data_IF_428531560025
#
_entry.id   IF_428531560025
#
_cell.length_a   1.000
_cell.length_b   1.000
_cell.length_c   1.000
_cell.angle_alpha   90.00
_cell.angle_beta   90.00
_cell.angle_gamma   90.00
#
_symmetry.space_group_name_H-M   'P 1'
#
loop_
_entity.id
_entity.type
_entity.pdbx_description
1 polymer ?
#
# COMPACT_ATOMS: atom_id res chain seq x y z
N UNK A 1 -8.28 20.91 -39.87
CA UNK A 1 -10.22 21.18 -39.94
C UNK A 1 -9.85 19.60 -38.72
N UNK A 2 -10.48 20.15 -37.98
CA UNK A 2 -11.65 20.03 -37.32
C UNK A 2 -11.64 21.90 -36.66
N UNK A 3 -13.48 22.35 -36.31
CA UNK A 3 -13.65 23.31 -35.82
C UNK A 3 -13.90 23.00 -34.43
N UNK A 4 -13.62 23.28 -33.57
CA UNK A 4 -14.37 23.07 -32.00
C UNK A 4 -14.09 24.44 -31.44
N UNK A 5 -14.92 25.35 -31.87
CA UNK A 5 -15.21 26.74 -30.96
C UNK A 5 -16.88 26.99 -31.45
N UNK A 6 -17.35 25.99 -30.12
CA UNK A 6 -19.37 26.60 -29.84
C UNK A 6 -19.19 28.03 -29.23
N UNK A 7 -19.70 28.86 -30.21
CA UNK A 7 -19.98 30.23 -29.58
C UNK A 7 -21.81 30.16 -30.16
N UNK A 8 -22.17 29.83 -29.16
CA UNK A 8 -23.67 30.46 -28.37
C UNK A 8 -23.68 31.67 -28.04
N UNK A 9 -24.79 32.20 -28.98
CA UNK A 9 -25.01 33.46 -28.98
C UNK A 9 -26.53 33.51 -28.36
N UNK A 10 -26.54 34.30 -27.11
CA UNK A 10 -27.87 35.26 -26.80
C UNK A 10 -28.46 35.30 -25.06
N UNK A 11 -27.92 35.92 -24.32
CA UNK A 11 -28.10 36.27 -23.09
C UNK A 11 -27.31 37.56 -22.75
N UNK A 12 -28.01 38.37 -22.15
CA UNK A 12 -27.32 39.57 -21.43
C UNK A 12 -26.06 39.60 -20.46
N UNK A 13 -25.10 39.16 -20.95
CA UNK A 13 -24.20 39.36 -19.58
C UNK A 13 -22.81 40.08 -19.59
N UNK A 14 -22.73 40.83 -18.62
CA UNK A 14 -22.37 42.08 -17.86
C UNK A 14 -20.73 42.01 -18.94
N UNK A 15 -20.49 43.15 -18.78
CA UNK A 15 -19.05 43.50 -19.89
C UNK A 15 -17.72 43.23 -18.72
N UNK A 16 -17.62 42.43 -17.84
CA UNK A 16 -16.61 42.63 -16.95
C UNK A 16 -15.79 40.98 -16.76
N UNK A 17 -16.46 40.13 -17.32
CA UNK A 17 -16.01 38.20 -16.87
C UNK A 17 -15.82 37.63 -18.18
N UNK A 18 -14.62 37.41 -18.65
CA UNK A 18 -13.64 36.98 -19.64
C UNK A 18 -14.54 35.66 -19.49
N UNK A 19 -15.11 34.79 -20.37
CA UNK A 19 -15.50 33.73 -19.75
C UNK A 19 -14.06 32.08 -19.77
N UNK A 20 -14.03 31.69 -18.69
CA UNK A 20 -12.58 30.92 -18.36
C UNK A 20 -12.60 29.95 -19.89
N UNK A 21 -11.61 29.64 -20.42
CA UNK A 21 -11.35 29.27 -21.80
C UNK A 21 -11.25 27.25 -21.32
N UNK A 22 -11.96 26.83 -21.86
CA UNK A 22 -12.23 25.64 -21.53
C UNK A 22 -11.14 24.67 -22.37
N UNK A 23 -10.40 23.96 -21.43
CA UNK A 23 -9.07 22.70 -22.12
C UNK A 23 -9.55 21.77 -21.52
N UNK A 24 -9.56 20.42 -23.27
CA UNK A 24 -9.53 19.30 -22.59
C UNK A 24 -8.21 18.75 -22.35
N UNK A 25 -8.22 18.06 -21.15
CA UNK A 25 -6.78 16.97 -20.68
C UNK A 25 -5.54 16.64 -21.86
N UNK A 26 -6.32 15.95 -22.66
CA UNK A 26 -5.69 15.10 -23.96
C UNK A 26 -5.04 16.46 -24.94
N UNK A 27 -5.63 17.56 -25.03
CA UNK A 27 -4.82 18.83 -26.10
C UNK A 27 -3.96 20.09 -25.32
N UNK A 28 -3.75 19.45 -23.37
CA UNK A 28 -2.98 20.10 -22.78
C UNK A 28 -1.79 20.12 -23.30
N UNK A 29 -1.29 19.41 -23.40
CA UNK A 29 0.41 19.54 -23.89
C UNK A 29 0.46 20.46 -25.83
N UNK A 30 -0.60 19.58 -26.75
CA UNK A 30 -0.79 20.62 -27.78
C UNK A 30 -0.90 22.49 -27.67
N UNK A 31 -1.44 22.52 -26.64
CA UNK A 31 -1.77 23.75 -26.32
C UNK A 31 -0.38 24.28 -25.67
N UNK A 32 0.31 24.06 -24.67
CA UNK A 32 1.63 24.73 -24.11
C UNK A 32 2.39 24.38 -25.22
N UNK A 33 2.84 23.52 -26.49
CA UNK A 33 3.66 23.72 -27.40
C UNK A 33 3.49 24.76 -27.90
N UNK A 34 2.02 24.74 -28.58
CA UNK A 34 1.75 26.11 -29.20
C UNK A 34 2.01 27.51 -28.39
N UNK A 35 1.40 28.05 -27.18
CA UNK A 35 2.11 28.95 -26.37
C UNK A 35 3.51 29.35 -25.98
N UNK A 36 4.53 28.00 -25.80
CA UNK A 36 5.48 27.90 -25.82
C UNK A 36 6.10 29.10 -26.69
N UNK A 37 6.33 29.27 -28.22
CA UNK A 37 6.27 29.78 -29.20
C UNK A 37 6.21 30.95 -29.20
N UNK A 38 7.61 31.62 -29.09
CA UNK A 38 7.50 32.87 -29.01
C UNK A 38 8.14 33.71 -29.79
N UNK A 39 8.04 34.00 -31.19
CA UNK A 39 8.67 34.65 -31.72
C UNK A 39 9.17 36.34 -32.09
N UNK A 40 8.51 36.74 -31.40
CA UNK A 40 8.86 37.89 -30.71
C UNK A 40 10.37 38.27 -30.01
N UNK A 41 10.99 36.94 -28.92
CA UNK A 41 11.78 36.74 -28.35
C UNK A 41 12.94 36.93 -29.06
N UNK A 42 13.03 36.03 -30.19
CA UNK A 42 13.82 36.27 -31.59
C UNK A 42 13.78 37.63 -32.26
N UNK A 43 13.23 38.35 -32.28
CA UNK A 43 13.26 39.50 -32.48
C UNK A 43 13.71 40.77 -31.87
N UNK A 44 13.52 40.43 -30.40
CA UNK A 44 13.97 41.44 -29.48
C UNK A 44 15.41 40.79 -29.25
N UNK A 45 16.06 39.83 -29.49
CA UNK A 45 17.60 39.51 -29.45
C UNK A 45 18.37 39.50 -30.67
N UNK A 46 17.87 39.70 -32.07
CA UNK A 46 17.89 40.21 -33.02
C UNK A 46 18.54 41.99 -33.24
N UNK A 47 17.30 42.11 -32.94
CA UNK A 47 17.40 43.81 -32.28
C UNK A 47 18.69 44.32 -31.08
N UNK A 48 18.73 43.51 -30.02
CA UNK A 48 19.95 43.40 -29.30
C UNK A 48 21.40 43.44 -30.11
N UNK A 49 21.19 42.36 -30.75
CA UNK A 49 22.71 41.98 -31.98
C UNK A 49 22.78 42.99 -32.52
N UNK A 50 21.92 43.62 -33.05
CA UNK A 50 22.21 44.95 -33.82
C UNK A 50 22.88 46.17 -33.22
N UNK A 51 22.03 46.26 -32.08
CA UNK A 51 22.59 46.93 -31.06
C UNK A 51 23.92 47.19 -30.84
N UNK A 52 24.24 45.83 -30.40
CA UNK A 52 25.93 45.11 -30.26
C UNK A 52 26.58 45.53 -30.98
N UNK A 53 26.40 45.36 -32.71
CA UNK A 53 27.39 45.71 -33.66
C UNK A 53 27.47 46.76 -34.14
N UNK A 54 26.45 47.52 -34.07
CA UNK A 54 26.39 49.05 -34.17
C UNK A 54 27.43 49.37 -33.35
N UNK A 55 27.24 49.01 -31.53
CA UNK A 55 28.36 50.38 -30.92
C UNK A 55 29.97 49.49 -30.85
N UNK A 56 29.75 47.75 -31.57
CA UNK A 56 31.20 47.49 -31.91
C UNK A 56 31.99 48.23 -33.07
N UNK A 57 31.39 49.15 -34.26
CA UNK A 57 31.34 49.48 -35.29
C UNK A 57 31.83 51.06 -34.70
N UNK A 58 30.93 51.86 -33.66
CA UNK A 58 31.71 52.59 -33.52
C UNK A 58 32.99 52.65 -32.37
N UNK A 59 32.85 51.91 -31.69
CA UNK A 59 34.15 51.44 -30.79
C UNK A 59 35.72 51.24 -32.11
N UNK A 60 35.22 50.35 -32.99
CA UNK A 60 36.16 50.16 -34.00
C UNK A 60 36.53 51.85 -34.95
N UNK A 61 35.40 52.74 -34.86
CA UNK A 61 35.85 53.94 -35.12
C UNK A 61 36.33 55.35 -34.09
N UNK A 62 36.35 54.93 -33.07
CA UNK A 62 37.08 55.22 -31.87
C UNK A 62 38.47 55.13 -31.57
N UNK A 63 38.73 53.80 -31.75
CA UNK A 63 40.26 53.21 -31.56
C UNK A 63 40.88 53.69 -32.65
N UNK A 64 40.39 53.99 -34.24
CA UNK A 64 40.91 54.49 -35.31
C UNK A 64 41.49 56.11 -34.44
N UNK A 65 39.86 57.14 -33.94
CA UNK A 65 40.85 58.17 -33.79
C UNK A 65 41.45 58.24 -32.30
N UNK A 66 41.61 57.20 -31.68
CA UNK A 66 42.63 57.06 -31.18
C UNK A 66 43.96 57.29 -31.55
N UNK A 67 43.79 56.14 -31.89
CA UNK A 67 45.71 56.36 -32.80
C UNK A 67 45.99 57.43 -33.45
N UNK A 68 45.48 57.79 -33.78
CA UNK A 68 45.46 59.26 -34.96
C UNK A 68 45.59 60.71 -34.09
N UNK A 69 45.35 60.64 -32.63
CA UNK A 69 45.43 61.47 -31.89
C UNK A 69 46.76 61.85 -31.98
N UNK A 70 46.73 63.30 -31.63
CA UNK A 70 47.98 63.61 -31.29
C UNK A 70 48.42 64.66 -29.66
N UNK A 71 49.28 63.95 -29.15
CA UNK A 71 48.81 64.63 -27.59
C UNK A 71 49.36 66.17 -27.68
N UNK A 72 48.94 66.61 -26.45
CA UNK A 72 49.25 68.17 -26.28
C UNK A 72 50.49 68.36 -26.63
N UNK A 73 50.75 69.75 -26.39
CA UNK A 73 51.97 70.51 -26.78
C UNK A 73 52.96 70.51 -25.60
N UNK A 74 52.42 70.29 -24.44
CA UNK A 74 53.60 70.10 -23.07
C UNK A 74 53.56 69.60 -22.17
N UNK A 75 53.75 68.23 -22.56
CA UNK A 75 53.29 66.79 -21.58
C UNK A 75 55.27 66.44 -21.76
N UNK A 76 55.44 65.76 -20.39
CA UNK A 76 56.52 65.05 -19.79
C UNK A 76 57.35 63.90 -20.77
N UNK A 77 58.36 64.00 -21.18
CA UNK A 77 58.84 62.90 -22.51
C UNK A 77 58.70 61.57 -21.65
N UNK A 78 58.81 60.98 -20.41
CA UNK A 78 58.77 59.86 -20.25
C UNK A 78 57.12 59.65 -20.22
N UNK A 79 55.95 60.64 -19.55
CA UNK A 79 54.78 60.31 -20.01
C UNK A 79 54.16 60.02 -21.23
N UNK A 80 55.03 60.67 -22.03
CA UNK A 80 54.62 60.68 -23.93
C UNK A 80 55.35 59.49 -24.32
N UNK A 81 56.15 58.52 -23.78
CA UNK A 81 56.72 57.24 -24.12
C UNK A 81 55.80 56.16 -23.23
N UNK A 82 55.43 56.50 -22.18
CA UNK A 82 54.45 55.57 -21.46
C UNK A 82 53.43 55.73 -21.74
N UNK A 83 52.57 56.47 -22.49
CA UNK A 83 50.96 56.94 -22.98
C UNK A 83 51.27 56.46 -24.02
N UNK A 84 52.38 56.63 -25.22
CA UNK A 84 52.51 55.84 -26.30
C UNK A 84 52.23 54.23 -26.40
N UNK A 85 53.27 54.03 -25.45
CA UNK A 85 53.24 52.63 -25.60
C UNK A 85 51.61 51.96 -24.70
N UNK A 86 51.33 52.51 -23.89
CA UNK A 86 49.88 52.02 -23.60
C UNK A 86 49.23 52.01 -24.38
N UNK A 87 48.78 53.33 -25.50
CA UNK A 87 48.11 53.70 -26.68
C UNK A 87 47.78 52.24 -27.42
N UNK A 88 49.12 51.49 -27.47
CA UNK A 88 49.00 50.56 -28.99
C UNK A 88 48.52 49.57 -28.04
N UNK A 89 48.77 49.12 -26.82
CA UNK A 89 48.39 48.13 -26.24
C UNK A 89 46.90 47.96 -26.09
N UNK A 90 46.11 49.84 -25.56
CA UNK A 90 44.94 50.17 -25.71
C UNK A 90 43.82 49.66 -27.01
N UNK A 91 44.44 49.70 -27.93
CA UNK A 91 44.24 49.65 -29.58
C UNK A 91 43.82 48.15 -29.96
N UNK A 92 44.91 47.35 -29.62
CA UNK A 92 45.35 45.94 -29.83
C UNK A 92 44.66 45.31 -29.07
N UNK A 93 43.92 45.39 -28.19
CA UNK A 93 43.04 44.94 -27.01
C UNK A 93 41.72 45.00 -27.46
N UNK A 94 41.37 46.41 -27.56
CA UNK A 94 39.92 46.67 -27.78
C UNK A 94 39.62 46.16 -29.02
N UNK A 95 40.38 46.37 -30.46
CA UNK A 95 40.02 45.14 -31.58
C UNK A 95 40.21 43.97 -31.78
N UNK A 96 40.98 43.28 -30.34
CA UNK A 96 40.37 42.27 -30.25
C UNK A 96 39.23 41.80 -29.89
N UNK A 97 38.63 42.81 -28.79
CA UNK A 97 37.28 42.81 -28.47
C UNK A 97 36.13 42.99 -29.38
N UNK A 98 36.24 43.88 -30.18
CA UNK A 98 35.51 44.54 -31.43
C UNK A 98 34.76 43.24 -32.37
N UNK A 99 36.16 42.56 -32.51
CA UNK A 99 36.33 41.95 -33.72
C UNK A 99 35.10 40.58 -32.84
N UNK A 100 35.60 39.98 -32.04
CA UNK A 100 34.73 39.39 -30.97
C UNK A 100 33.45 39.50 -31.10
N UNK A 101 32.86 41.14 -30.99
CA UNK A 101 31.90 41.23 -30.39
C UNK A 101 30.63 41.18 -31.84
N UNK A 102 30.85 40.14 -32.81
CA UNK A 102 30.15 39.45 -34.04
C UNK A 102 29.13 38.49 -33.07
N UNK A 103 27.71 38.87 -33.78
CA UNK A 103 26.91 38.10 -33.25
C UNK A 103 26.60 37.12 -34.10
N UNK A 104 26.06 36.07 -33.47
CA UNK A 104 25.64 34.76 -33.92
C UNK A 104 24.81 34.92 -35.19
N UNK A 105 24.56 34.27 -36.34
CA UNK A 105 23.29 34.04 -36.88
C UNK A 105 21.98 33.88 -36.53
N UNK A 106 22.26 32.83 -35.29
CA UNK A 106 21.01 32.37 -35.06
C UNK A 106 20.36 33.17 -33.38
N UNK A 107 18.93 33.50 -33.64
CA UNK A 107 18.69 33.85 -32.43
C UNK A 107 17.67 33.27 -31.51
N UNK A 108 17.58 31.57 -31.30
CA UNK A 108 17.17 30.64 -30.30
C UNK A 108 18.07 31.33 -29.10
N UNK A 109 16.60 30.23 -28.08
CA UNK A 109 16.91 30.92 -26.50
C UNK A 109 19.10 30.08 -26.19
N UNK A 110 19.10 29.43 -26.86
CA UNK A 110 20.10 28.61 -26.89
C UNK A 110 21.41 29.35 -27.14
N UNK A 111 21.45 29.83 -28.57
CA UNK A 111 22.25 30.83 -29.01
C UNK A 111 22.52 31.91 -28.44
N UNK A 112 21.21 32.15 -27.70
CA UNK A 112 21.31 33.99 -27.16
C UNK A 112 22.31 33.81 -25.93
N UNK A 113 22.02 32.70 -25.49
CA UNK A 113 22.60 32.38 -23.89
C UNK A 113 24.38 32.23 -24.37
N UNK A 114 24.63 31.64 -25.15
CA UNK A 114 25.96 30.97 -25.35
C UNK A 114 26.61 32.26 -25.46
N UNK A 115 26.25 33.37 -26.27
CA UNK A 115 26.33 34.40 -26.75
C UNK A 115 26.26 35.48 -25.36
N UNK A 116 25.88 35.53 -24.91
CA UNK A 116 25.89 36.42 -23.98
C UNK A 116 26.91 36.02 -22.92
N UNK A 117 27.01 34.39 -22.26
CA UNK A 117 27.99 34.22 -21.31
C UNK A 117 29.19 34.45 -21.80
N UNK A 118 29.97 34.17 -23.25
CA UNK A 118 30.57 34.15 -23.70
C UNK A 118 31.62 36.09 -24.45
N UNK A 119 30.44 36.74 -24.35
CA UNK A 119 30.93 38.29 -24.71
C UNK A 119 30.62 38.80 -23.21
N UNK A 120 29.86 38.61 -22.13
CA UNK A 120 30.34 38.82 -20.90
C UNK A 120 31.96 38.79 -20.10
N UNK A 121 32.27 37.62 -20.68
CA UNK A 121 33.60 36.88 -20.26
C UNK A 121 34.57 37.98 -20.50
N UNK A 122 34.08 38.01 -22.15
CA UNK A 122 35.61 38.38 -23.00
C UNK A 122 35.71 40.29 -22.48
N UNK A 123 34.29 40.44 -22.24
CA UNK A 123 34.29 42.09 -21.39
C UNK A 123 35.07 42.22 -20.60
N UNK A 124 34.50 41.91 -19.27
CA UNK A 124 35.12 41.20 -18.38
C UNK A 124 36.51 41.02 -17.90
N UNK A 125 37.26 40.71 -18.56
CA UNK A 125 38.91 40.19 -19.02
C UNK A 125 39.31 41.38 -19.83
N UNK A 126 38.89 41.94 -21.10
CA UNK A 126 39.25 43.13 -21.38
C UNK A 126 38.96 44.20 -20.53
N UNK A 127 38.21 44.74 -20.06
CA UNK A 127 38.49 45.24 -18.47
C UNK A 127 39.36 45.40 -17.76
N UNK A 128 39.48 44.05 -17.35
CA UNK A 128 40.76 44.02 -16.90
C UNK A 128 42.24 43.95 -16.29
N UNK A 129 42.40 43.36 -17.88
CA UNK A 129 44.25 44.06 -18.42
C UNK A 129 44.33 45.13 -19.18
N UNK A 130 42.93 46.02 -18.80
CA UNK A 130 42.94 47.30 -19.70
C UNK A 130 42.87 48.40 -18.95
N UNK A 131 42.65 48.38 -17.32
CA UNK A 131 42.94 49.81 -16.21
C UNK A 131 43.99 50.04 -16.50
N UNK A 132 45.34 49.44 -16.43
CA UNK A 132 46.58 50.12 -15.88
C UNK A 132 46.63 50.81 -17.42
N UNK A 133 46.69 50.32 -18.51
CA UNK A 133 47.20 50.95 -19.62
C UNK A 133 46.45 52.44 -20.29
N UNK A 134 44.73 52.11 -20.11
CA UNK A 134 44.03 52.76 -20.13
C UNK A 134 44.32 54.28 -18.94
N UNK A 135 44.69 54.47 -18.20
CA UNK A 135 45.12 55.46 -16.91
C UNK A 135 46.27 56.16 -17.52
N UNK A 136 47.74 55.38 -18.11
CA UNK A 136 48.38 56.25 -19.04
C UNK A 136 48.06 56.88 -20.12
N UNK A 137 46.98 56.13 -20.96
CA UNK A 137 46.63 56.19 -22.53
C UNK A 137 45.49 58.00 -21.90
N UNK A 138 44.63 57.92 -20.91
CA UNK A 138 43.82 58.72 -20.52
C UNK A 138 44.60 59.96 -20.21
N UNK A 139 45.62 59.82 -19.65
CA UNK A 139 46.41 61.34 -18.88
C UNK A 139 47.17 61.75 -20.34
N UNK A 140 46.98 61.51 -21.88
CA UNK A 140 47.52 62.18 -23.18
C UNK A 140 46.33 62.57 -23.59
N UNK A 141 45.23 61.71 -24.03
CA UNK A 141 44.02 61.46 -24.91
C UNK A 141 42.76 60.76 -23.99
N UNK A 142 42.28 62.33 -23.12
CA UNK A 142 41.26 62.01 -22.68
C UNK A 142 40.15 62.04 -23.04
N UNK A 143 39.92 62.25 -24.09
CA UNK A 143 38.81 62.69 -24.69
C UNK A 143 38.35 61.40 -25.72
N UNK A 144 39.26 60.60 -26.41
CA UNK A 144 39.66 59.34 -27.14
C UNK A 144 38.79 58.38 -26.41
N UNK A 145 39.94 58.43 -24.61
CA UNK A 145 39.33 57.32 -23.72
C UNK A 145 38.02 57.28 -23.56
N UNK A 146 37.38 58.53 -22.92
CA UNK A 146 36.42 58.78 -22.52
C UNK A 146 35.27 58.65 -23.41
N UNK A 147 34.91 58.55 -24.80
CA UNK A 147 34.53 58.00 -26.14
C UNK A 147 34.42 56.18 -25.76
N UNK A 148 35.85 55.25 -25.89
CA UNK A 148 36.11 54.12 -25.61
C UNK A 148 35.51 52.95 -24.29
N UNK A 149 35.20 54.20 -23.36
CA UNK A 149 34.63 54.05 -22.27
C UNK A 149 32.70 54.00 -22.58
N UNK A 150 32.74 55.01 -22.84
CA UNK A 150 30.69 55.34 -23.38
C UNK A 150 30.88 54.16 -24.06
N UNK A 151 31.76 53.60 -24.87
CA UNK A 151 31.11 52.57 -26.38
C UNK A 151 31.23 51.14 -25.57
N UNK A 152 32.27 50.84 -24.60
CA UNK A 152 32.13 49.60 -23.13
C UNK A 152 31.27 49.82 -22.38
N UNK A 153 30.71 50.93 -21.97
CA UNK A 153 29.38 50.92 -21.30
C UNK A 153 28.48 50.81 -21.90
N UNK A 154 27.85 51.19 -23.27
CA UNK A 154 27.22 50.42 -23.73
C UNK A 154 27.23 49.40 -24.42
N UNK A 155 28.05 48.56 -25.26
CA UNK A 155 28.09 47.55 -24.89
C UNK A 155 27.81 46.63 -23.65
N UNK A 156 28.10 47.09 -22.63
CA UNK A 156 28.15 46.07 -21.41
C UNK A 156 26.54 46.10 -20.58
N UNK A 157 25.60 47.31 -21.46
CA UNK A 157 24.57 47.61 -20.60
C UNK A 157 23.66 46.07 -21.68
N UNK A 158 23.83 46.61 -23.18
CA UNK A 158 23.04 45.33 -24.60
C UNK A 158 23.77 44.11 -23.93
N UNK A 159 24.67 43.75 -23.02
CA UNK A 159 25.02 42.44 -22.71
C UNK A 159 24.03 41.91 -21.67
N UNK A 160 24.28 43.47 -20.76
CA UNK A 160 23.08 42.53 -19.84
C UNK A 160 21.59 42.61 -20.12
N UNK A 161 21.12 43.72 -21.18
CA UNK A 161 19.65 43.29 -21.64
C UNK A 161 19.17 42.22 -22.44
N UNK A 162 20.64 41.96 -22.98
CA UNK A 162 20.26 40.09 -23.52
C UNK A 162 20.26 39.13 -22.94
N UNK A 163 21.34 39.32 -21.33
CA UNK A 163 21.14 38.24 -20.31
C UNK A 163 19.87 38.41 -18.97
N UNK A 164 19.22 39.46 -19.44
CA UNK A 164 17.95 39.64 -18.83
C UNK A 164 16.84 39.00 -19.89
N UNK A 165 16.69 39.44 -20.83
CA UNK A 165 16.16 39.19 -22.20
C UNK A 165 15.96 37.12 -21.90
N UNK A 166 16.74 36.73 -21.91
CA UNK A 166 17.58 35.12 -22.26
C UNK A 166 17.13 34.59 -20.75
N UNK A 167 17.36 35.68 -20.03
CA UNK A 167 16.79 34.59 -18.60
C UNK A 167 15.40 34.54 -18.20
N UNK A 168 14.47 35.79 -18.11
CA UNK A 168 12.88 35.59 -18.36
C UNK A 168 12.84 34.35 -19.32
N UNK A 169 12.89 34.66 -20.82
CA UNK A 169 12.84 33.58 -21.83
C UNK A 169 12.61 32.32 -20.82
N UNK A 170 13.50 31.76 -20.01
CA UNK A 170 13.90 30.68 -19.52
C UNK A 170 13.00 30.42 -18.45
N UNK A 171 12.84 31.23 -17.76
CA UNK A 171 11.65 31.35 -16.63
C UNK A 171 10.34 30.33 -17.32
N UNK A 172 9.89 31.69 -17.78
CA UNK A 172 8.82 31.15 -18.82
C UNK A 172 8.76 29.87 -19.21
N UNK A 173 9.91 29.47 -19.93
CA UNK A 173 9.96 28.06 -20.36
C UNK A 173 9.61 26.77 -19.55
N UNK A 174 10.29 27.36 -18.59
CA UNK A 174 10.29 26.36 -17.26
C UNK A 174 8.87 26.38 -16.95
N UNK A 175 8.25 27.09 -16.73
CA UNK A 175 6.66 27.50 -16.18
C UNK A 175 5.88 26.49 -17.49
N UNK A 176 6.21 26.64 -18.50
CA UNK A 176 5.31 25.53 -19.69
C UNK A 176 5.85 23.97 -19.33
N UNK A 177 7.11 23.64 -19.46
CA UNK A 177 7.21 22.58 -19.09
C UNK A 177 7.03 21.77 -17.48
N UNK A 178 6.84 22.36 -16.51
CA UNK A 178 6.20 22.45 -15.05
C UNK A 178 4.92 21.62 -15.15
N UNK A 179 4.20 22.71 -16.06
CA UNK A 179 2.36 22.36 -16.74
C UNK A 179 2.55 21.25 -17.45
N UNK A 180 3.35 20.94 -18.51
CA UNK A 180 3.49 19.66 -19.34
C UNK A 180 3.33 18.48 -18.22
N UNK A 181 4.52 18.57 -17.34
CA UNK A 181 4.62 17.45 -16.31
C UNK A 181 3.42 17.08 -15.52
N UNK A 182 3.32 18.21 -14.86
CA UNK A 182 1.56 17.52 -14.08
C UNK A 182 0.66 18.03 -14.64
N UNK A 183 0.37 17.75 -16.18
CA UNK A 183 -0.48 17.59 -17.45
C UNK A 183 -0.06 15.92 -17.75
N UNK A 184 0.40 15.55 -17.58
CA UNK A 184 1.43 14.38 -17.88
C UNK A 184 0.83 13.52 -16.54
N UNK A 185 1.13 13.79 -15.18
CA UNK A 185 0.84 13.04 -13.73
C UNK A 185 -0.66 13.04 -14.04
N UNK A 186 -1.55 14.03 -13.92
CA UNK A 186 -3.14 13.65 -14.06
C UNK A 186 -3.20 13.00 -15.00
N UNK A 187 -3.17 12.95 -15.85
CA UNK A 187 -3.31 11.71 -17.52
C UNK A 187 -3.02 10.29 -16.81
N UNK A 188 -2.30 10.42 -16.27
CA UNK A 188 -1.55 8.78 -15.79
C UNK A 188 -2.37 8.51 -14.51
N UNK A 189 -2.44 9.57 -13.21
CA UNK A 189 -3.32 9.09 -12.29
C UNK A 189 -4.73 8.66 -12.41
N UNK A 190 -5.16 9.45 -13.63
CA UNK A 190 -6.25 9.48 -14.34
C UNK A 190 -6.63 7.72 -14.82
N UNK A 191 -5.81 7.34 -15.63
CA UNK A 191 -5.36 5.97 -16.33
C UNK A 191 -5.71 4.62 -15.09
N UNK A 192 -4.66 4.89 -14.21
CA UNK A 192 -4.65 4.42 -12.59
C UNK A 192 -6.05 4.60 -11.80
N UNK A 193 -6.79 5.45 -11.78
CA UNK A 193 -7.71 4.98 -11.35
C UNK A 193 -9.12 4.26 -12.04
N UNK A 194 -8.68 4.34 -13.54
CA UNK A 194 -9.77 3.75 -14.40
C UNK A 194 -9.60 2.06 -14.11
N UNK A 195 -8.09 2.15 -14.20
CA UNK A 195 -8.07 0.51 -14.10
C UNK A 195 -8.26 0.07 -12.76
N UNK A 196 -7.92 0.45 -11.63
CA UNK A 196 -8.29 -0.06 -10.40
C UNK A 196 -9.86 0.16 -10.08
N UNK A 197 -10.67 1.04 -10.90
CA UNK A 197 -12.31 0.56 -10.51
C UNK A 197 -12.38 -0.63 -11.40
N UNK A 198 -12.09 -0.37 -12.49
CA UNK A 198 -12.40 -2.07 -13.04
C UNK A 198 -11.98 -3.44 -12.29
N UNK A 199 -10.61 -3.29 -11.61
CA UNK A 199 -10.41 -4.17 -10.57
C UNK A 199 -11.28 -4.52 -9.71
N UNK A 200 -11.40 -3.71 -9.02
CA UNK A 200 -12.50 -3.54 -7.79
C UNK A 200 -13.68 -4.33 -8.26
N UNK A 201 -14.22 -3.74 -9.95
CA UNK A 201 -15.62 -4.16 -10.13
C UNK A 201 -15.13 -5.40 -10.40
N UNK A 202 -14.51 -5.77 -11.07
CA UNK A 202 -13.92 -7.59 -11.38
C UNK A 202 -14.07 -8.79 -9.67
N UNK A 203 -13.43 -7.85 -8.96
CA UNK A 203 -13.40 -8.15 -7.89
C UNK A 203 -15.11 -8.27 -6.92
N UNK A 204 -15.50 -7.35 -7.10
CA UNK A 204 -17.12 -7.50 -6.30
C UNK A 204 -17.79 -8.57 -7.56
N UNK A 205 -17.73 -9.03 -8.91
CA UNK A 205 -18.46 -10.04 -8.97
C UNK A 205 -18.27 -11.55 -8.99
N UNK A 206 -16.93 -11.66 -8.67
CA UNK A 206 -15.77 -12.61 -7.86
C UNK A 206 -16.65 -12.76 -6.56
N UNK A 207 -16.94 -11.77 -5.88
CA UNK A 207 -16.96 -11.70 -4.47
C UNK A 207 -18.66 -12.55 -4.43
N UNK A 208 -19.65 -11.63 -5.61
CA UNK A 208 -21.15 -12.24 -5.80
C UNK A 208 -20.91 -13.86 -5.76
N UNK A 209 -19.74 -14.45 -6.89
CA UNK A 209 -19.71 -15.30 -7.36
C UNK A 209 -19.76 -16.29 -6.22
N UNK A 210 -18.50 -15.93 -5.12
CA UNK A 210 -18.19 -16.64 -3.91
C UNK A 210 -19.57 -17.06 -3.34
N UNK A 211 -19.93 -15.85 -3.13
CA UNK A 211 -21.53 -15.89 -2.41
C UNK A 211 -22.39 -16.73 -2.75
N UNK A 212 -22.98 -17.21 -4.35
CA UNK A 212 -23.55 -17.88 -4.74
C UNK A 212 -22.95 -19.09 -4.29
N UNK A 213 -21.84 -19.50 -4.58
CA UNK A 213 -21.15 -20.63 -3.85
C UNK A 213 -21.54 -21.30 -2.53
N UNK A 214 -21.59 -19.79 -1.46
CA UNK A 214 -21.45 -20.15 -0.38
C UNK A 214 -23.25 -20.66 -0.23
N UNK A 215 -24.23 -19.73 -0.40
CA UNK A 215 -25.42 -20.24 -0.74
C UNK A 215 -25.58 -21.64 -1.09
N UNK A 216 -24.66 -21.93 -1.86
CA UNK A 216 -24.75 -23.16 -2.49
C UNK A 216 -24.89 -24.56 -1.71
N UNK A 217 -23.86 -23.98 -1.12
CA UNK A 217 -23.30 -25.57 0.10
C UNK A 217 -24.40 -25.47 1.16
N UNK A 218 -24.74 -24.15 1.45
CA UNK A 218 -25.48 -24.35 2.62
C UNK A 218 -27.09 -25.08 2.25
N UNK A 219 -27.47 -24.82 0.77
CA UNK A 219 -28.60 -25.48 0.52
C UNK A 219 -28.78 -26.85 0.44
N UNK A 220 -27.08 -27.16 0.10
CA UNK A 220 -26.78 -28.78 0.04
C UNK A 220 -26.76 -29.60 1.65
N UNK A 221 -26.36 -28.11 2.39
CA UNK A 221 -26.43 -28.63 3.47
C UNK A 221 -27.70 -28.75 4.46
N UNK A 222 -28.67 -28.09 4.31
CA UNK A 222 -30.03 -28.14 4.33
C UNK A 222 -30.34 -29.28 3.95
N UNK A 223 -30.29 -29.37 2.70
CA UNK A 223 -31.18 -30.65 1.76
C UNK A 223 -30.53 -32.24 2.84
N UNK A 224 -29.49 -32.35 3.18
CA UNK A 224 -28.69 -33.26 3.55
C UNK A 224 -29.08 -33.80 4.91
N UNK A 225 -30.11 -32.52 5.43
CA UNK A 225 -29.88 -32.71 6.85
C UNK A 225 -31.88 -32.65 7.20
N UNK A 226 -32.59 -32.61 5.69
CA UNK A 226 -33.88 -32.81 5.44
C UNK A 226 -33.88 -34.58 4.65
N UNK A 227 -32.49 -34.90 4.30
CA UNK A 227 -32.31 -36.24 3.49
C UNK A 227 -32.99 -37.64 4.63
N UNK A 228 -33.48 -38.82 4.53
CA UNK A 228 -33.46 -39.38 4.92
C UNK A 228 -32.01 -39.97 5.56
N UNK A 229 -30.93 -39.73 5.37
CA UNK A 229 -29.77 -40.19 5.71
C UNK A 229 -29.58 -38.81 7.26
N UNK A 230 -29.92 -37.77 6.59
CA UNK A 230 -29.48 -36.05 7.64
C UNK A 230 -30.62 -37.11 8.71
N UNK A 231 -31.40 -37.16 8.94
CA UNK A 231 -32.57 -37.49 9.53
C UNK A 231 -31.91 -39.12 10.45
N UNK A 232 -31.56 -40.06 9.91
CA UNK A 232 -31.06 -41.33 10.83
C UNK A 232 -29.82 -40.78 11.46
N UNK A 233 -29.16 -40.28 10.87
CA UNK A 233 -27.98 -39.54 11.09
C UNK A 233 -28.30 -38.94 12.98
N UNK A 234 -29.13 -37.81 12.94
CA UNK A 234 -29.87 -37.30 13.86
C UNK A 234 -30.60 -38.03 15.01
N UNK A 235 -31.72 -39.51 14.77
CA UNK A 235 -31.69 -40.22 15.37
C UNK A 235 -31.24 -41.05 15.82
N UNK A 236 -29.79 -41.63 15.46
CA UNK A 236 -29.08 -42.70 15.75
C UNK A 236 -28.01 -42.20 16.51
N UNK A 237 -27.77 -40.98 16.61
CA UNK A 237 -27.28 -39.69 17.90
C UNK A 237 -28.19 -39.92 19.06
N UNK A 238 -29.78 -39.37 19.26
CA UNK A 238 -30.32 -39.16 20.10
C UNK A 238 -30.63 -40.78 20.63
N UNK A 239 -30.43 -42.00 19.81
CA UNK A 239 -30.80 -43.02 20.32
C UNK A 239 -29.26 -43.60 21.29
N UNK A 240 -28.37 -43.57 20.57
CA UNK A 240 -26.74 -43.65 21.14
C UNK A 240 -26.89 -42.48 22.56
N UNK A 241 -26.93 -41.49 22.66
CA UNK A 241 -26.89 -40.39 24.18
C UNK A 241 -28.27 -41.19 25.10
N UNK A 242 -29.58 -42.03 24.63
CA UNK A 242 -30.24 -42.14 25.48
C UNK A 242 -29.71 -43.71 26.22
N UNK A 243 -29.38 -44.41 25.22
CA UNK A 243 -28.71 -45.68 25.58
C UNK A 243 -26.92 -45.96 26.39
N UNK A 244 -26.19 -44.45 26.45
CA UNK A 244 -25.59 -44.47 26.48
C UNK A 244 -25.54 -44.25 28.37
N UNK A 245 -26.91 -43.59 28.57
CA UNK A 245 -27.88 -42.45 29.95
C UNK A 245 -28.03 -43.88 30.41
N UNK A 246 -29.02 -45.16 30.02
CA UNK A 246 -29.40 -46.43 30.12
C UNK A 246 -28.71 -47.34 30.82
N UNK A 247 -26.97 -47.09 30.21
CA UNK A 247 -25.45 -47.99 30.20
C UNK A 247 -25.06 -47.66 32.10
N UNK A 248 -24.88 -46.15 31.87
CA UNK A 248 -25.10 -45.19 33.17
C UNK A 248 -25.10 -45.72 34.39
N UNK A 249 -27.35 -45.95 33.90
CA UNK A 249 -27.92 -46.24 35.00
C UNK A 249 -28.03 -47.51 35.39
N UNK A 250 -27.63 -48.44 34.40
CA UNK A 250 -27.06 -49.75 34.70
C UNK A 250 -25.77 -50.09 35.62
N UNK A 251 -24.82 -49.01 35.49
CA UNK A 251 -23.44 -49.21 35.90
C UNK A 251 -23.56 -48.88 37.72
N UNK A 252 -25.00 -48.08 37.69
CA UNK A 252 -25.34 -47.46 39.29
C UNK A 252 -25.73 -48.50 39.90
N UNK A 253 -27.00 -49.12 39.14
CA UNK A 253 -27.48 -50.23 39.66
C UNK A 253 -26.83 -51.30 40.69
N UNK A 254 -25.71 -51.75 39.52
CA UNK A 254 -24.91 -53.04 40.23
C UNK A 254 -24.04 -52.20 41.18
N UNK A 255 -23.31 -50.77 41.00
CA UNK A 255 -23.17 -50.34 42.24
C UNK A 255 -23.69 -50.59 43.54
N UNK A 256 -25.10 -50.03 43.60
CA UNK A 256 -25.92 -49.86 44.45
C UNK A 256 -25.87 -51.60 45.00
N UNK A 257 -26.26 -52.14 44.35
CA UNK A 257 -26.11 -53.71 44.71
C UNK A 257 -24.86 -54.25 45.36
N UNK A 258 -23.71 -53.43 45.50
CA UNK A 258 -22.33 -53.52 46.18
C UNK A 258 -22.20 -52.98 47.23
N UNK A 259 -22.82 -51.80 47.06
CA UNK A 259 -22.54 -50.63 48.06
C UNK A 259 -22.84 -51.62 49.37
N UNK A 260 -23.79 -52.45 49.91
CA UNK A 260 -23.62 -52.93 51.32
C UNK A 260 -22.48 -53.77 51.69
N UNK A 261 -22.01 -54.38 50.68
CA UNK A 261 -20.91 -55.58 50.92
C UNK A 261 -19.48 -54.90 51.17
N UNK A 262 -19.07 -53.21 50.54
CA UNK A 262 -17.78 -52.33 50.37
C UNK A 262 -17.29 -52.44 51.55
N UNK A 263 -17.91 -52.50 52.88
CA UNK A 263 -17.29 -52.16 54.11
C UNK A 263 -16.87 -54.30 54.31
N UNK A 264 -17.98 -54.71 54.08
CA UNK A 264 -16.81 -56.18 53.57
C UNK A 264 -15.87 -56.18 53.41
N UNK A 265 -15.85 -56.28 51.71
CA UNK A 265 -14.90 -56.24 50.95
C UNK A 265 -13.60 -55.44 51.48
N UNK A 266 -13.90 -54.09 51.65
CA UNK A 266 -12.38 -53.07 52.11
C UNK A 266 -11.78 -53.87 53.71
N UNK A 267 -12.71 -55.08 54.30
CA UNK A 267 -12.41 -55.19 55.29
C UNK A 267 -11.23 -56.72 55.01
N UNK A 268 -11.53 -57.41 53.95
CA UNK A 268 -11.20 -59.05 53.66
C UNK A 268 -9.84 -58.53 53.49
N UNK A 269 -10.17 -57.72 52.53
CA UNK A 269 -8.56 -57.19 51.56
C UNK A 269 -7.52 -56.84 52.62
N UNK A 270 -8.50 -56.05 53.52
CA UNK A 270 -6.93 -55.72 54.63
C UNK A 270 -6.59 -56.27 55.32
N UNK A 271 -7.63 -57.40 55.46
CA UNK A 271 -6.99 -58.84 56.33
C UNK A 271 -6.08 -60.05 55.49
N UNK A 272 -6.37 -59.81 54.15
CA UNK A 272 -5.66 -60.73 53.35
C UNK A 272 -4.28 -59.75 53.37
N UNK A 273 -3.76 -58.70 53.04
CA UNK A 273 -2.51 -57.72 53.59
C UNK A 273 -1.65 -57.84 54.38
N UNK A 274 -2.52 -58.43 55.45
CA UNK A 274 -1.92 -58.22 56.48
C UNK A 274 -1.94 -59.98 56.94
N UNK A 275 -1.63 -60.91 55.94
CA UNK A 275 -1.68 -62.25 55.90
C UNK A 275 -2.43 -63.21 57.03
N UNK A 276 -3.78 -62.74 57.21
CA UNK A 276 -4.18 -63.11 58.40
C UNK A 276 -5.61 -63.95 58.15
N UNK A 277 -5.92 -63.65 56.67
CA UNK A 277 -6.66 -64.70 55.59
C UNK A 277 -6.12 -64.52 54.65
N UNK A 278 -6.21 -65.54 53.76
CA UNK A 278 -5.69 -65.57 51.95
C UNK A 278 -6.56 -65.98 51.09
N UNK A 279 -6.57 -64.68 50.02
CA UNK A 279 -7.66 -64.66 49.26
C UNK A 279 -7.42 -65.53 47.87
N UNK A 280 -8.42 -65.99 47.62
CA UNK A 280 -8.17 -66.82 46.30
C UNK A 280 -8.74 -65.74 45.15
N UNK A 281 -9.71 -64.62 45.61
CA UNK A 281 -10.50 -64.13 44.50
C UNK A 281 -10.16 -62.52 44.92
N UNK A 282 -8.54 -61.88 44.94
CA UNK A 282 -8.53 -60.46 45.44
C UNK A 282 -9.11 -59.65 44.45
N UNK A 283 -8.43 -59.35 43.46
CA UNK A 283 -8.60 -59.04 42.04
C UNK A 283 -10.03 -58.87 41.80
N UNK A 284 -11.13 -59.72 42.06
CA UNK A 284 -12.08 -59.46 41.77
C UNK A 284 -12.94 -58.45 43.15
N UNK A 285 -12.44 -58.93 44.04
CA UNK A 285 -12.97 -57.46 45.10
C UNK A 285 -12.49 -56.18 44.87
N UNK A 286 -11.12 -56.38 44.74
CA UNK A 286 -10.65 -54.92 44.76
C UNK A 286 -11.06 -54.50 43.74
N UNK A 287 -12.02 -54.82 42.30
CA UNK A 287 -12.81 -54.56 41.06
C UNK A 287 -14.03 -54.11 41.84
N UNK A 288 -14.80 -54.84 42.74
CA UNK A 288 -15.96 -54.72 42.76
C UNK A 288 -16.28 -53.46 44.06
N UNK A 289 -14.61 -53.00 44.77
CA UNK A 289 -14.70 -52.11 45.60
C UNK A 289 -14.49 -50.74 44.65
N UNK A 290 -14.26 -50.50 43.69
CA UNK A 290 -13.67 -49.61 42.32
C UNK A 290 -14.42 -49.33 41.50
N UNK A 291 -14.60 -50.56 40.61
CA UNK A 291 -15.94 -50.39 39.34
C UNK A 291 -16.31 -52.38 39.47
N UNK A 292 -17.67 -51.72 40.18
CA UNK A 292 -18.30 -52.90 40.20
C UNK A 292 -18.69 -53.49 38.61
N UNK A 293 -18.70 -52.52 37.98
CA UNK A 293 -19.35 -52.94 36.28
C UNK A 293 -18.22 -54.20 35.88
N UNK A 294 -16.57 -53.67 35.78
CA UNK A 294 -15.74 -54.08 35.80
C UNK A 294 -15.32 -55.46 36.37
N UNK A 295 -15.64 -55.42 37.45
CA UNK A 295 -15.84 -56.94 38.26
C UNK A 295 -16.71 -58.14 37.71
N UNK A 296 -18.00 -57.51 37.37
CA UNK A 296 -18.96 -58.43 36.56
C UNK A 296 -18.52 -58.64 35.02
N UNK A 297 -17.37 -58.13 34.41
CA UNK A 297 -17.04 -58.54 33.34
C UNK A 297 -16.21 -60.41 33.51
N UNK A 298 -15.77 -60.74 34.89
CA UNK A 298 -15.81 -62.39 35.09
C UNK A 298 -16.72 -62.74 35.95
N UNK A 299 -16.34 -63.96 36.07
CA UNK A 299 -17.53 -64.75 37.52
C UNK A 299 -17.23 -64.55 38.10
N UNK A 300 -18.18 -63.83 39.18
CA UNK A 300 -18.04 -63.31 40.83
C UNK A 300 -18.67 -64.55 41.95
N UNK A 301 -19.47 -65.49 41.47
CA UNK A 301 -19.62 -66.72 42.36
C UNK A 301 -18.88 -66.93 43.31
N UNK A 302 -17.28 -67.12 42.69
CA UNK A 302 -16.08 -68.18 43.67
C UNK A 302 -16.15 -66.84 44.74
N UNK A 303 -15.56 -65.45 44.46
CA UNK A 303 -15.47 -64.47 45.10
C UNK A 303 -16.97 -64.47 46.90
N UNK A 304 -17.63 -64.69 46.06
CA UNK A 304 -19.13 -64.12 47.13
C UNK A 304 -19.13 -65.13 47.94
N UNK A 305 -19.12 -66.51 47.47
CA UNK A 305 -18.89 -67.89 47.98
C UNK A 305 -17.14 -67.93 49.37
N UNK A 306 -16.85 -67.27 48.78
CA UNK A 306 -15.12 -66.55 49.34
C UNK A 306 -15.34 -65.80 50.46
N UNK A 307 -16.05 -64.61 50.34
CA UNK A 307 -16.60 -63.60 51.48
C UNK A 307 -17.39 -64.20 52.46
N UNK A 308 -18.78 -65.00 51.86
CA UNK A 308 -19.51 -65.81 52.72
C UNK A 308 -18.90 -66.62 53.90
N UNK A 309 -17.89 -67.24 53.25
CA UNK A 309 -17.53 -68.28 54.30
C UNK A 309 -16.36 -68.12 55.61
N UNK A 310 -16.13 -66.38 54.95
CA UNK A 310 -14.93 -65.59 55.90
C UNK A 310 -15.31 -64.74 56.78
N UNK A 311 -16.75 -64.09 56.62
CA UNK A 311 -17.61 -62.65 56.98
C UNK A 311 -17.67 -62.99 58.26
N UNK A 312 -17.42 -64.34 58.86
CA UNK A 312 -17.35 -64.21 60.54
C UNK A 312 -15.65 -64.11 61.36
N UNK A 313 -14.90 -64.12 60.31
CA UNK A 313 -13.42 -63.55 60.93
C UNK A 313 -13.17 -62.18 60.70
N UNK A 314 -14.16 -61.51 59.74
CA UNK A 314 -14.18 -60.03 59.39
C UNK A 314 -14.55 -58.82 61.12
N UNK A 315 -15.08 -59.58 61.87
CA UNK A 315 -15.31 -58.63 63.48
C UNK A 315 -16.19 -57.61 63.10
N UNK A 316 -17.06 -58.09 62.56
CA UNK A 316 -18.68 -57.42 62.31
C UNK A 316 -19.48 -57.32 63.35
N UNK A 317 -20.44 -56.60 63.53
CA UNK A 317 -21.31 -56.78 64.74
C UNK A 317 -22.68 -57.81 64.20
N UNK A 318 -23.17 -58.41 65.22
CA UNK A 318 -23.97 -59.75 64.40
C UNK A 318 -25.16 -59.26 63.26
N UNK A 319 -26.12 -57.88 63.49
CA UNK A 319 -26.76 -57.38 62.99
C UNK A 319 -25.72 -56.79 61.63
N UNK A 320 -25.16 -56.56 61.33
CA UNK A 320 -24.20 -55.89 60.09
C UNK A 320 -24.00 -57.25 59.38
N UNK A 321 -23.54 -58.12 59.99
CA UNK A 321 -23.27 -59.74 59.79
C UNK A 321 -24.32 -59.96 59.03
N UNK A 322 -25.17 -60.19 59.55
CA UNK A 322 -26.53 -60.87 59.07
C UNK A 322 -27.39 -60.46 57.69
N UNK A 323 -27.06 -58.98 57.76
CA UNK A 323 -26.73 -58.62 56.64
C UNK A 323 -26.24 -58.56 55.29
N UNK A 324 -25.02 -58.53 55.80
CA UNK A 324 -24.15 -58.62 54.43
C UNK A 324 -24.38 -60.36 53.94
N UNK A 325 -24.38 -61.37 55.26
CA UNK A 325 -24.86 -62.65 54.89
C UNK A 325 -25.82 -62.67 53.76
N UNK A 326 -27.15 -61.85 54.15
CA UNK A 326 -28.39 -61.75 53.21
C UNK A 326 -28.25 -61.36 51.70
N UNK A 327 -27.42 -59.95 51.85
CA UNK A 327 -27.04 -59.58 50.68
C UNK A 327 -26.11 -60.17 50.00
N UNK A 328 -25.32 -61.37 50.46
CA UNK A 328 -24.62 -61.89 49.83
C UNK A 328 -25.25 -63.56 49.52
N UNK A 329 -26.04 -63.50 49.74
CA UNK A 329 -27.07 -64.64 49.35
C UNK A 329 -28.26 -64.44 48.95
N UNK A 330 -28.50 -63.23 48.86
CA UNK A 330 -29.52 -62.61 47.70
C UNK A 330 -28.69 -62.18 46.14
N UNK A 331 -26.99 -62.00 46.08
CA UNK A 331 -26.41 -61.77 44.77
C UNK A 331 -26.06 -63.39 44.20
N UNK A 332 -26.40 -64.21 44.92
CA UNK A 332 -25.64 -65.63 44.83
C UNK A 332 -27.40 -66.63 44.68
N UNK A 333 -28.45 -66.22 44.55
CA UNK A 333 -29.53 -67.03 44.49
C UNK A 333 -30.53 -65.97 43.49
N UNK A 334 -30.74 -64.82 43.78
CA UNK A 334 -31.64 -64.39 42.56
C UNK A 334 -30.70 -63.51 41.54
N UNK A 335 -29.49 -64.27 41.50
CA UNK A 335 -28.43 -63.55 40.61
C UNK A 335 -28.72 -62.09 39.86
N UNK A 336 -28.98 -61.10 40.45
CA UNK A 336 -29.49 -59.60 40.07
C UNK A 336 -28.40 -59.33 39.23
N UNK A 337 -26.95 -59.74 39.07
CA UNK A 337 -25.77 -59.08 38.72
C UNK A 337 -25.63 -59.38 37.24
N UNK A 338 -26.21 -60.77 37.06
CA UNK A 338 -26.16 -62.15 35.82
C UNK A 338 -27.02 -60.79 35.09
N UNK A 339 -28.04 -60.77 35.31
CA UNK A 339 -28.49 -59.71 34.38
C UNK A 339 -28.84 -58.81 34.51
N UNK A 340 -28.30 -57.71 34.85
CA UNK A 340 -27.53 -56.67 34.67
C UNK A 340 -26.26 -56.79 34.13
N UNK A 341 -25.36 -57.48 34.30
CA UNK A 341 -24.72 -57.87 33.35
C UNK A 341 -24.41 -57.93 31.89
N UNK A 342 -25.23 -59.09 31.53
CA UNK A 342 -26.65 -59.21 30.21
C UNK A 342 -26.69 -58.20 29.52
N UNK A 343 -27.43 -57.21 30.56
CA UNK A 343 -28.24 -56.02 29.79
C UNK A 343 -26.96 -55.01 29.57
N UNK A 344 -25.94 -54.97 29.86
CA UNK A 344 -25.16 -54.23 30.24
C UNK A 344 -24.54 -54.57 28.87
N UNK A 345 -23.89 -55.69 28.85
CA UNK A 345 -23.21 -56.23 27.71
C UNK A 345 -23.61 -55.87 26.37
N UNK A 346 -25.20 -56.00 26.06
CA UNK A 346 -26.00 -55.75 25.03
C UNK A 346 -26.16 -54.06 24.85
N UNK A 347 -26.76 -53.71 25.84
CA UNK A 347 -26.45 -51.90 25.55
C UNK A 347 -24.83 -51.77 25.20
N UNK A 348 -24.21 -52.13 25.44
CA UNK A 348 -22.22 -51.94 24.93
C UNK A 348 -22.52 -52.68 23.72
N UNK A 349 -22.58 -53.20 23.20
CA UNK A 349 -23.02 -53.62 21.58
C UNK A 349 -23.48 -52.68 20.54
N UNK A 350 -25.06 -52.42 21.13
CA UNK A 350 -25.88 -51.53 20.63
C UNK A 350 -24.89 -50.41 20.45
N UNK A 351 -24.49 -49.50 21.52
CA UNK A 351 -23.76 -48.48 21.31
C UNK A 351 -22.09 -48.34 20.56
N UNK A 352 -21.97 -49.38 20.57
CA UNK A 352 -20.97 -49.83 19.48
C UNK A 352 -21.21 -49.92 18.15
N UNK A 353 -22.24 -50.65 17.77
CA UNK A 353 -22.72 -50.67 16.61
C UNK A 353 -23.35 -48.68 16.15
N UNK A 354 -23.81 -48.30 16.84
CA UNK A 354 -24.72 -46.85 16.69
C UNK A 354 -23.29 -45.88 15.99
N UNK A 355 -22.27 -45.95 16.78
CA UNK A 355 -20.82 -45.29 16.59
C UNK A 355 -20.37 -45.89 15.03
N UNK A 356 -20.06 -46.66 15.00
CA UNK A 356 -19.93 -47.08 13.94
C UNK A 356 -20.75 -46.41 12.73
N UNK A 357 -22.34 -46.80 12.99
CA UNK A 357 -22.41 -45.96 11.62
C UNK A 357 -22.65 -44.32 11.80
N UNK A 358 -22.72 -43.73 13.41
CA UNK A 358 -22.25 -42.30 12.80
C UNK A 358 -21.08 -41.89 12.62
N UNK A 359 -20.11 -42.50 12.72
CA UNK A 359 -18.82 -41.95 12.21
C UNK A 359 -19.01 -41.98 10.66
N UNK A 360 -19.73 -42.98 10.14
CA UNK A 360 -19.98 -42.74 8.30
C UNK A 360 -20.42 -41.67 8.24
N UNK A 361 -21.75 -41.62 8.98
CA UNK A 361 -22.35 -40.34 8.16
C UNK A 361 -22.04 -38.90 8.65
N UNK A 362 -21.35 -38.78 10.02
CA UNK A 362 -20.94 -37.67 10.49
C UNK A 362 -19.99 -37.10 9.71
N UNK A 363 -18.92 -38.01 8.43
CA UNK A 363 -18.01 -37.37 7.53
C UNK A 363 -18.41 -36.34 6.56
N UNK A 364 -19.48 -37.06 5.87
CA UNK A 364 -20.73 -36.14 4.77
C UNK A 364 -20.83 -34.19 5.59
N UNK A 365 -21.65 -34.50 6.42
CA UNK A 365 -21.56 -34.23 7.00
C UNK A 365 -20.71 -32.75 7.23
N UNK A 366 -19.31 -33.10 8.42
CA UNK A 366 -18.55 -32.44 8.46
C UNK A 366 -18.07 -32.16 7.19
N UNK A 367 -17.65 -32.46 6.45
CA UNK A 367 -17.03 -32.22 4.72
C UNK A 367 -18.21 -31.04 4.25
N UNK A 368 -19.35 -31.27 4.59
CA UNK A 368 -20.38 -30.24 3.72
C UNK A 368 -20.07 -28.88 4.34
N UNK A 369 -20.02 -28.90 5.50
CA UNK A 369 -19.51 -27.81 6.18
C UNK A 369 -18.37 -27.32 6.04
N UNK A 370 -17.52 -27.96 6.07
CA UNK A 370 -15.55 -27.49 5.76
C UNK A 370 -16.16 -26.78 4.60
N UNK A 371 -16.60 -27.20 3.79
CA UNK A 371 -16.27 -26.45 1.88
C UNK A 371 -17.07 -25.04 2.23
N UNK A 372 -18.28 -25.23 3.09
CA UNK A 372 -18.42 -23.75 3.30
C UNK A 372 -18.06 -22.67 3.71
N UNK A 373 -17.35 -23.32 4.66
CA UNK A 373 -16.51 -22.42 5.37
C UNK A 373 -15.04 -22.24 5.20
N UNK A 374 -14.52 -23.03 4.28
CA UNK A 374 -13.70 -22.38 3.18
C UNK A 374 -13.79 -21.67 2.36
N UNK A 375 -15.03 -21.73 1.71
CA UNK A 375 -15.66 -20.35 0.84
C UNK A 375 -15.53 -18.95 1.21
N UNK A 376 -16.32 -19.62 2.99
CA UNK A 376 -16.55 -18.08 3.65
C UNK A 376 -15.43 -17.70 4.11
N UNK A 377 -14.21 -18.04 4.01
CA UNK A 377 -12.76 -17.66 4.45
C UNK A 377 -12.61 -16.60 3.14
N UNK A 378 -12.77 -17.17 2.05
CA UNK A 378 -12.12 -16.76 0.62
C UNK A 378 -12.91 -15.07 0.55
N UNK A 379 -14.28 -15.06 0.87
CA UNK A 379 -15.12 -14.39 0.96
C UNK A 379 -14.34 -13.39 2.33
N UNK A 380 -14.31 -13.76 3.09
CA UNK A 380 -13.77 -12.18 4.06
C UNK A 380 -12.99 -11.65 3.48
N UNK A 381 -11.83 -12.62 2.81
CA UNK A 381 -10.04 -12.42 2.07
C UNK A 381 -10.55 -11.16 1.07
N UNK A 382 -11.46 -11.65 -0.13
CA UNK A 382 -11.41 -10.82 -0.82
C UNK A 382 -12.37 -9.44 -0.77
N UNK A 383 -13.71 -9.46 0.53
CA UNK A 383 -13.78 -8.56 1.55
C UNK A 383 -12.82 -7.42 1.65
N UNK A 384 -12.04 -7.85 2.45
CA UNK A 384 -10.82 -6.95 2.76
C UNK A 384 -9.85 -7.00 1.96
N UNK A 385 -9.78 -7.02 0.74
CA UNK A 385 -9.09 -6.77 -0.44
C UNK A 385 -9.47 -5.70 -1.01
N UNK A 386 -11.35 -5.81 -1.37
CA UNK A 386 -11.90 -4.85 -2.11
C UNK A 386 -11.80 -3.48 -1.48
N UNK A 387 -12.16 -3.59 0.21
CA UNK A 387 -11.96 -2.85 0.81
C UNK A 387 -10.16 -1.86 0.98
N UNK A 388 -9.70 -2.54 1.22
CA UNK A 388 -8.04 -2.08 0.60
C UNK A 388 -7.97 -1.39 -0.39
N UNK A 389 -8.26 -2.12 -1.47
CA UNK A 389 -8.03 -1.28 -3.26
C UNK A 389 -9.32 0.07 -3.09
N UNK A 390 -10.52 -0.24 -2.08
CA UNK A 390 -11.06 1.21 -2.64
C UNK A 390 -10.85 2.33 -1.48
N UNK A 391 -10.05 1.80 -0.67
CA UNK A 391 -8.95 3.26 0.17
C UNK A 391 -8.00 3.38 -0.89
N UNK A 392 -7.16 2.66 -1.62
CA UNK A 392 -6.47 2.92 -2.29
C UNK A 392 -6.44 3.72 -3.37
N UNK A 393 -8.13 3.68 -4.01
CA UNK A 393 -8.87 4.25 -4.53
C UNK A 393 -9.26 5.74 -4.10
N UNK A 394 -9.66 6.13 -3.14
CA UNK A 394 -9.83 6.98 -2.88
C UNK A 394 -8.47 8.14 -2.61
N UNK A 395 -7.31 7.71 -2.12
CA UNK A 395 -6.20 8.11 -2.33
C UNK A 395 -6.00 8.57 -3.32
N UNK A 396 -5.93 7.57 -4.48
CA UNK A 396 -5.67 8.67 -5.90
C UNK A 396 -6.32 9.71 -6.26
N UNK A 397 -8.22 9.25 -5.88
CA UNK A 397 -8.41 10.39 -6.29
C UNK A 397 -8.65 12.04 -5.16
N UNK A 398 -8.17 11.81 -4.46
CA UNK A 398 -7.91 13.00 -4.18
C UNK A 398 -6.43 13.55 -4.49
N UNK A 399 -5.44 12.58 -4.59
CA UNK A 399 -3.94 13.61 -5.13
C UNK A 399 -4.59 13.79 -6.68
N UNK A 400 -5.18 13.38 -7.56
CA UNK A 400 -5.77 13.14 -8.87
C UNK A 400 -6.20 14.75 -8.52
N UNK A 401 -6.94 14.82 -8.08
CA UNK A 401 -7.63 16.68 -7.22
C UNK A 401 -6.47 17.56 -7.09
N UNK A 402 -5.71 17.35 -6.44
CA UNK A 402 -4.64 18.20 -5.73
C UNK A 402 -4.17 18.67 -7.09
N UNK A 403 -3.42 17.27 -8.10
CA UNK A 403 -2.89 17.74 -9.17
C UNK A 403 -3.36 18.82 -10.21
N UNK A 404 -4.98 18.41 -10.45
CA UNK A 404 -5.36 19.30 -10.88
C UNK A 404 -5.60 20.57 -10.79
N UNK A 405 -6.00 21.01 -9.36
CA UNK A 405 -5.99 22.35 -9.09
C UNK A 405 -4.41 23.10 -9.55
N UNK A 406 -3.14 22.25 -8.92
CA UNK A 406 -1.87 22.81 -9.07
C UNK A 406 -1.47 23.23 -10.87
N UNK A 407 -2.64 22.23 -11.42
CA UNK A 407 -2.31 22.16 -12.79
C UNK A 407 -3.28 23.30 -13.59
N UNK A 408 -4.31 23.75 -13.33
CA UNK A 408 -5.06 24.17 -13.13
C UNK A 408 -4.48 26.16 -12.90
N UNK A 409 -4.25 26.06 -11.57
CA UNK A 409 -3.20 27.43 -11.06
C UNK A 409 -2.23 27.73 -12.11
N UNK A 410 -0.98 26.49 -12.52
CA UNK A 410 -0.20 26.61 -13.28
C UNK A 410 -0.46 27.86 -14.71
N UNK A 411 -1.71 26.79 -15.09
CA UNK A 411 -2.46 26.96 -16.77
C UNK A 411 -2.94 28.57 -16.22
N UNK A 412 -3.48 28.92 -15.72
CA UNK A 412 -4.30 30.22 -15.65
C UNK A 412 -2.95 31.39 -14.94
N UNK A 413 -2.02 30.91 -14.98
CA UNK A 413 -0.26 31.86 -14.95
C UNK A 413 0.06 32.09 -16.19
N UNK A 414 -0.04 30.72 -16.99
CA UNK A 414 0.76 30.71 -18.57
C UNK A 414 -0.46 31.45 -19.03
N UNK A 415 -1.87 31.71 -19.28
CA UNK A 415 -2.76 32.04 -19.82
C UNK A 415 -2.88 33.01 -19.52
N UNK A 416 -2.83 34.25 -18.27
CA UNK A 416 -3.21 35.37 -17.47
C UNK A 416 -4.33 35.51 -17.51
N UNK A 417 -4.99 34.48 -17.71
CA UNK A 417 -6.44 34.87 -17.32
C UNK A 417 -7.38 33.36 -16.91
N UNK A 418 -8.03 33.20 -16.62
CA UNK A 418 -9.21 31.38 -16.06
C UNK A 418 -9.26 30.50 -16.94
N UNK A 419 -8.76 28.97 -16.44
CA UNK A 419 -9.05 27.67 -17.21
C UNK A 419 -9.24 27.09 -16.61
N UNK A 420 -10.63 26.17 -17.15
CA UNK A 420 -11.11 25.15 -16.89
C UNK A 420 -10.78 23.73 -17.77
N UNK A 421 -10.35 22.76 -16.76
CA UNK A 421 -9.98 21.57 -17.67
C UNK A 421 -11.39 20.79 -17.53
N UNK A 422 -11.54 20.26 -18.81
CA UNK A 422 -12.43 18.93 -18.71
C UNK A 422 -11.57 17.73 -18.36
N UNK A 423 -11.44 17.17 -17.75
CA UNK A 423 -10.92 15.81 -17.66
C UNK A 423 -11.84 14.29 -17.99
N UNK A 424 -12.92 14.49 -18.60
CA UNK A 424 -13.48 13.65 -19.30
C UNK A 424 -13.21 13.29 -20.78
N UNK A 425 -12.44 13.70 -21.53
CA UNK A 425 -11.85 14.22 -22.80
C UNK A 425 -10.64 14.14 -23.13
#
# INVERSE_FOLDING_TARGET
MKKIFSKEKGGEEDPGVEAPLTLALSHVKDWLEDRSHEPEFEERVRSLYDAIERVAKNLEGDLLALERAEPKEDVPPRLLKAGSAAREKVTRQMAVLSDRLTPPLRADTRSAEEYHSVMLKHLQNTVQKFGRAQRYTAALFPREVEMINSDLGAISRHLSDLGDEVRERKERLEKFLEAADLASQVCERRDQIEALKDEISGDEDLLATLRDRERGHQKEIESWTRSDEGKRNLDERKAQEKKLRERDQIEMSMADLVSPLTKAISRIVKQDDSDRIVLQHRGIFEQLSSSPAKAFEGDVSGALLELKSKVDLLGLRDKKRARIIEQIDHLLEDRPLEVLKARHLRLQDEIEELERNLSKSSRETARLKEKRDQVRQRIQAQEAAIEERKRSLAALEERLSGDLADLKITLEDISEGPVEIDVRK
#
